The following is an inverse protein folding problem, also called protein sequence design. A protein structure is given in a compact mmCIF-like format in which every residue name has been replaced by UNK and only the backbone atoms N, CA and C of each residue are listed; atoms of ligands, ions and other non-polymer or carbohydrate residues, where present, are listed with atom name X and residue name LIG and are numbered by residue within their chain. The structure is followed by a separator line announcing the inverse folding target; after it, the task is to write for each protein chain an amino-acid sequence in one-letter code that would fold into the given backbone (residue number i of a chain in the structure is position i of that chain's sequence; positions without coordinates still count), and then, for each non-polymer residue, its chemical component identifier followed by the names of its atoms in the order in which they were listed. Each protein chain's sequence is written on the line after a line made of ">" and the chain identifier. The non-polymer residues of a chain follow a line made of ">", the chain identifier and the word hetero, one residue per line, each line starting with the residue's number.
data_IF_739169543487
#
_entry.id   IF_739169543487
#
_cell.length_a   1.000
_cell.length_b   1.000
_cell.length_c   1.000
_cell.angle_alpha   90.00
_cell.angle_beta   90.00
_cell.angle_gamma   90.00
#
_symmetry.space_group_name_H-M   'P 1'
#
loop_
_entity.id
_entity.type
_entity.pdbx_description
1 polymer ?
#
# COMPACT_ATOMS: atom_id res chain seq x y z
N UNK A 1 -20.89 -8.62 -11.80
CA UNK A 1 -21.80 -8.89 -10.95
C UNK A 1 -21.73 -9.41 -9.35
N UNK A 2 -20.36 -9.15 -9.03
CA UNK A 2 -19.50 -8.97 -7.54
C UNK A 2 -20.73 -7.61 -7.39
N UNK A 3 -20.49 -6.84 -7.88
CA UNK A 3 -21.43 -5.48 -6.71
C UNK A 3 -23.04 -5.40 -7.07
N UNK A 4 -23.52 -6.42 -7.40
CA UNK A 4 -24.91 -6.45 -6.80
C UNK A 4 -25.04 -7.77 -5.62
N UNK A 5 -24.28 -8.51 -5.60
CA UNK A 5 -23.87 -9.22 -4.56
C UNK A 5 -23.32 -8.68 -3.21
N UNK A 6 -22.85 -8.05 -2.79
CA UNK A 6 -22.42 -7.42 -2.07
C UNK A 6 -23.76 -5.72 -1.75
N UNK A 7 -24.21 -5.71 -2.74
CA UNK A 7 -25.39 -5.01 -2.41
C UNK A 7 -26.38 -5.40 -1.65
N UNK A 8 -27.11 -6.56 -2.14
CA UNK A 8 -27.75 -7.69 -1.65
C UNK A 8 -27.25 -8.52 -0.22
N UNK A 9 -26.47 -8.26 0.19
CA UNK A 9 -25.80 -8.38 1.46
C UNK A 9 -25.58 -7.48 2.17
N UNK A 10 -25.60 -6.61 2.13
CA UNK A 10 -25.80 -4.89 2.65
C UNK A 10 -27.51 -4.62 3.45
N UNK A 11 -28.65 -5.25 1.73
CA UNK A 11 -29.62 -5.09 2.04
C UNK A 11 -29.77 -5.85 3.33
N UNK A 12 -29.72 -7.07 3.28
CA UNK A 12 -29.65 -8.50 4.26
C UNK A 12 -29.42 -8.25 5.53
N UNK A 13 -27.94 -7.72 5.77
CA UNK A 13 -27.37 -7.29 7.14
C UNK A 13 -28.28 -6.41 7.86
N UNK A 14 -29.13 -5.20 7.00
CA UNK A 14 -29.98 -4.39 7.59
C UNK A 14 -31.05 -5.08 7.64
N UNK A 15 -31.80 -6.12 7.38
CA UNK A 15 -32.67 -6.77 7.43
C UNK A 15 -33.15 -7.63 8.72
N UNK A 16 -32.12 -8.21 8.94
CA UNK A 16 -31.09 -8.86 10.18
C UNK A 16 -31.45 -8.04 11.40
N UNK A 17 -30.84 -6.57 11.31
CA UNK A 17 -31.01 -5.71 12.57
C UNK A 17 -32.55 -5.17 12.47
N UNK A 18 -33.37 -5.52 11.78
CA UNK A 18 -34.58 -4.67 11.65
C UNK A 18 -35.44 -6.16 12.13
N UNK A 19 -35.13 -7.41 12.72
CA UNK A 19 -36.09 -8.05 13.16
C UNK A 19 -36.60 -9.08 11.65
N UNK A 20 -36.22 -8.73 10.53
CA UNK A 20 -37.00 -9.31 9.47
C UNK A 20 -36.55 -10.88 9.62
N UNK A 21 -36.99 -11.54 8.96
CA UNK A 21 -36.57 -13.11 8.23
C UNK A 21 -35.64 -13.34 7.02
N UNK A 22 -34.52 -14.10 7.02
CA UNK A 22 -33.63 -13.62 5.71
C UNK A 22 -33.69 -15.39 5.05
N UNK A 23 -33.38 -15.30 4.21
CA UNK A 23 -32.83 -16.71 3.42
C UNK A 23 -31.40 -17.25 4.28
N UNK A 24 -31.43 -18.27 4.15
CA UNK A 24 -30.15 -19.51 4.66
C UNK A 24 -28.98 -19.26 3.71
N UNK A 25 -29.38 -19.20 2.77
CA UNK A 25 -28.40 -18.92 1.53
C UNK A 25 -27.80 -17.48 2.04
N UNK A 26 -28.09 -16.55 1.98
CA UNK A 26 -27.33 -15.47 1.85
C UNK A 26 -25.85 -15.29 3.63
N UNK A 27 -26.69 -16.04 4.47
CA UNK A 27 -25.75 -16.30 5.57
C UNK A 27 -24.71 -17.32 5.08
N UNK A 28 -24.88 -17.93 4.59
CA UNK A 28 -23.78 -18.92 3.60
C UNK A 28 -22.62 -18.64 3.18
N UNK A 29 -23.36 -17.32 2.10
CA UNK A 29 -22.66 -16.64 1.47
C UNK A 29 -21.56 -15.51 2.29
N UNK A 30 -21.73 -15.11 3.22
CA UNK A 30 -21.02 -14.21 4.46
C UNK A 30 -19.92 -14.98 4.08
N UNK A 31 -19.88 -15.89 5.48
CA UNK A 31 -18.48 -16.62 5.60
C UNK A 31 -17.96 -17.00 4.52
N UNK A 32 -18.05 -17.34 3.17
CA UNK A 32 -16.97 -17.62 1.86
C UNK A 32 -16.87 -16.38 2.01
N UNK A 33 -17.66 -14.80 1.91
CA UNK A 33 -16.63 -13.15 1.44
C UNK A 33 -15.75 -12.92 2.71
N UNK A 34 -15.83 -13.40 4.11
CA UNK A 34 -14.65 -13.30 4.72
C UNK A 34 -12.92 -14.14 4.44
N UNK A 35 -13.53 -15.24 4.31
CA UNK A 35 -12.23 -16.19 3.33
C UNK A 35 -11.51 -15.55 1.96
N UNK A 36 -12.64 -14.83 1.38
CA UNK A 36 -12.24 -14.35 0.19
C UNK A 36 -11.49 -12.74 0.37
N UNK A 37 -11.70 -11.75 0.96
CA UNK A 37 -11.54 -10.89 1.58
C UNK A 37 -10.04 -11.10 2.29
N UNK A 38 -9.89 -11.71 3.25
CA UNK A 38 -8.40 -12.35 3.91
C UNK A 38 -7.50 -13.01 3.01
N UNK A 39 -8.38 -13.81 1.71
CA UNK A 39 -7.40 -13.93 0.31
C UNK A 39 -6.89 -12.50 -0.59
N UNK A 40 -8.01 -11.85 -0.82
CA UNK A 40 -7.37 -10.68 -1.55
C UNK A 40 -6.30 -9.57 -0.47
N UNK A 41 -6.52 -9.92 0.66
CA UNK A 41 -5.49 -9.02 1.24
C UNK A 41 -4.15 -9.23 1.23
N UNK A 42 -4.37 -10.77 1.44
CA UNK A 42 -2.83 -11.16 1.62
C UNK A 42 -2.02 -11.44 -0.23
N UNK A 43 -2.73 -11.44 -1.10
CA UNK A 43 -2.83 -11.15 -2.22
C UNK A 43 -2.00 -10.45 -2.62
N UNK A 44 -2.65 -8.79 -2.17
CA UNK A 44 -2.12 -7.20 -2.35
C UNK A 44 -1.06 -7.75 -1.75
N UNK A 45 -0.97 -8.09 -0.75
CA UNK A 45 0.34 -7.50 0.37
C UNK A 45 1.42 -8.69 -0.26
N UNK A 46 1.47 -9.92 -1.37
CA UNK A 46 2.26 -10.29 -1.92
C UNK A 46 2.58 -9.26 -3.12
N UNK A 47 2.38 -8.90 -3.94
CA UNK A 47 2.25 -8.09 -4.82
C UNK A 47 3.05 -6.73 -4.61
N UNK A 48 2.56 -6.15 -3.17
CA UNK A 48 3.10 -5.08 -2.59
C UNK A 48 4.46 -5.59 -2.40
N UNK A 49 4.96 -6.81 -2.00
CA UNK A 49 5.89 -7.32 -1.35
C UNK A 49 7.19 -7.13 -2.08
N UNK A 50 6.57 -8.26 -4.02
CA UNK A 50 7.40 -7.90 -5.02
C UNK A 50 7.43 -7.15 -5.69
N UNK A 51 6.61 -5.95 -5.87
CA UNK A 51 6.80 -4.84 -5.91
C UNK A 51 8.25 -3.90 -5.59
N UNK A 52 8.01 -3.89 -4.55
CA UNK A 52 9.03 -3.39 -3.19
C UNK A 52 10.76 -3.89 -3.75
N UNK A 53 10.72 -5.27 -3.98
CA UNK A 53 11.96 -6.15 -4.00
C UNK A 53 12.48 -5.64 -5.78
N UNK A 54 11.57 -5.72 -6.40
CA UNK A 54 11.74 -5.21 -7.93
C UNK A 54 12.40 -3.92 -7.91
N UNK A 55 11.29 -2.84 -6.97
CA UNK A 55 11.68 -1.68 -7.38
C UNK A 55 13.34 -1.72 -6.40
N UNK A 56 13.88 -1.76 -5.39
CA UNK A 56 15.00 -2.19 -4.91
C UNK A 56 16.33 -2.55 -5.49
N UNK A 57 15.85 -3.98 -6.25
CA UNK A 57 17.13 -4.28 -7.34
C UNK A 57 16.96 -3.26 -8.98
N UNK A 58 16.15 -2.39 -8.74
CA UNK A 58 16.00 -1.37 -9.72
C UNK A 58 17.38 -0.25 -9.47
N UNK A 59 16.83 -0.17 -8.27
CA UNK A 59 17.50 1.27 -7.58
C UNK A 59 19.03 1.50 -7.22
N UNK A 60 19.59 -0.30 -7.33
CA UNK A 60 20.80 0.12 -6.87
C UNK A 60 21.35 -1.76 -7.52
N UNK A 61 22.27 -1.36 -8.36
CA UNK A 61 23.06 -2.82 -9.37
C UNK A 61 23.68 -3.40 -8.12
N UNK A 62 23.51 -5.21 -8.12
CA UNK A 62 24.27 -5.81 -7.00
C UNK A 62 26.16 -5.78 -7.16
N UNK A 63 27.10 -5.53 -6.70
CA UNK A 63 26.70 -5.86 -5.26
C UNK A 63 26.78 -4.92 -4.04
N UNK A 64 26.08 -3.72 -4.83
CA UNK A 64 26.12 -2.55 -3.60
C UNK A 64 24.25 -3.02 -2.71
N UNK A 65 24.53 -2.93 -1.59
CA UNK A 65 23.57 -2.43 -0.22
C UNK A 65 22.82 -1.56 -0.25
N UNK A 66 21.77 -1.21 -0.45
CA UNK A 66 22.07 0.58 0.50
C UNK A 66 21.57 -0.12 2.11
N UNK A 67 22.12 1.19 2.37
CA UNK A 67 22.37 1.21 4.00
C UNK A 67 21.71 2.10 4.66
N UNK A 68 21.03 3.24 3.62
CA UNK A 68 19.72 4.11 4.05
C UNK A 68 19.51 4.89 3.24
N UNK A 69 18.44 5.48 3.12
CA UNK A 69 17.96 7.20 2.72
C UNK A 69 17.03 7.96 3.18
N UNK A 70 17.69 9.27 3.04
CA UNK A 70 17.37 10.26 3.61
C UNK A 70 16.57 11.46 2.72
N UNK A 71 15.56 12.07 3.41
CA UNK A 71 15.24 13.30 2.22
C UNK A 71 15.64 14.41 2.96
N UNK A 72 16.70 15.33 2.19
CA UNK A 72 16.71 16.83 2.43
C UNK A 72 16.00 17.77 1.96
N UNK A 73 16.78 18.69 2.77
CA UNK A 73 15.96 20.17 2.59
C UNK A 73 16.96 20.68 2.14
N UNK A 74 17.02 21.71 0.75
CA UNK A 74 17.68 22.27 0.25
C UNK A 74 18.16 23.77 1.30
N UNK A 75 19.09 23.36 1.67
CA UNK A 75 20.10 24.69 2.57
C UNK A 75 20.67 25.71 2.09
N UNK A 76 20.75 25.88 1.01
CA UNK A 76 20.93 27.10 -0.24
C UNK A 76 20.38 28.71 0.23
N UNK A 77 21.33 29.08 0.42
CA UNK A 77 20.55 30.50 1.03
C UNK A 77 20.01 31.24 -0.26
N UNK A 78 20.29 31.07 -1.60
CA UNK A 78 20.36 31.79 -2.58
C UNK A 78 19.02 31.21 -3.51
N UNK A 79 19.13 29.52 -3.92
CA UNK A 79 18.31 28.78 -4.48
C UNK A 79 17.55 28.13 -3.79
N UNK A 80 17.77 27.55 -2.42
CA UNK A 80 16.86 26.90 -1.71
C UNK A 80 15.83 27.97 -1.07
N UNK A 81 14.91 27.29 -0.58
CA UNK A 81 13.64 27.30 -0.18
C UNK A 81 14.18 27.87 1.09
N UNK A 82 13.11 29.21 1.42
CA UNK A 82 13.34 30.28 2.66
C UNK A 82 12.62 29.78 3.56
N UNK A 83 11.70 28.70 3.56
CA UNK A 83 10.88 28.25 5.20
C UNK A 83 11.70 26.94 5.33
N UNK A 84 12.44 26.62 4.32
CA UNK A 84 13.20 25.07 4.76
C UNK A 84 12.21 23.74 4.79
N UNK A 85 11.06 24.08 4.41
CA UNK A 85 10.15 23.00 4.45
C UNK A 85 10.27 21.55 3.40
N UNK A 86 10.37 22.07 2.26
CA UNK A 86 10.64 21.54 0.82
C UNK A 86 11.75 20.09 1.06
N UNK A 87 11.48 19.07 0.90
CA UNK A 87 12.59 17.90 1.29
C UNK A 87 12.19 17.42 -0.25
N UNK A 88 13.27 18.21 -1.38
CA UNK A 88 13.14 17.77 -2.57
C UNK A 88 14.43 16.70 -3.05
N UNK A 89 15.19 17.05 -1.96
CA UNK A 89 16.64 16.33 -2.38
C UNK A 89 16.67 15.01 -1.64
N UNK A 90 16.85 14.01 -2.60
CA UNK A 90 17.10 12.42 -2.13
C UNK A 90 18.18 12.07 -1.68
N UNK A 91 18.94 11.48 -0.85
CA UNK A 91 20.28 11.07 -0.46
C UNK A 91 20.18 9.56 -0.18
N UNK A 92 20.92 8.53 -0.77
CA UNK A 92 20.63 7.48 -1.51
C UNK A 92 22.26 6.95 -0.67
N UNK A 93 22.64 6.00 0.37
CA UNK A 93 23.92 5.75 1.00
C UNK A 93 24.14 4.13 0.42
N UNK A 94 24.62 3.96 -0.45
CA UNK A 94 25.10 2.74 -0.89
C UNK A 94 26.73 1.95 0.22
N UNK A 95 27.04 0.85 -0.10
CA UNK A 95 28.39 0.94 0.52
C UNK A 95 29.99 1.58 0.13
N UNK A 96 29.50 1.51 -1.04
CA UNK A 96 30.84 1.96 -2.19
C UNK A 96 30.62 3.89 -2.49
N UNK A 97 28.92 4.16 -2.55
CA UNK A 97 29.02 5.45 -3.01
C UNK A 97 27.79 6.39 -2.27
N UNK A 98 27.67 6.96 -2.83
CA UNK A 98 26.20 8.34 -2.49
C UNK A 98 25.57 8.65 -3.86
N UNK A 99 24.40 8.39 -3.78
CA UNK A 99 23.59 9.35 -4.39
C UNK A 99 22.68 10.45 -4.05
N UNK A 100 22.76 11.51 -4.74
CA UNK A 100 21.87 12.46 -4.66
C UNK A 100 21.05 13.20 -5.70
N UNK A 101 19.83 12.72 -5.60
CA UNK A 101 18.46 13.20 -6.36
C UNK A 101 18.04 14.94 -5.84
N UNK A 102 18.29 15.62 -7.13
CA UNK A 102 17.73 17.14 -6.78
C UNK A 102 16.83 17.19 -7.72
#
# INVERSE_FOLDING_TARGET
>A
YYLRFKDDYRQAAIDVLLGQPIAEETLLSAGLQEEDIEGELLEKEENVRTLIDDLKKMLIVEPEQCLGGWSLVNADPVVGDHDRQEMDIILLLSQRAFYVGW
#
